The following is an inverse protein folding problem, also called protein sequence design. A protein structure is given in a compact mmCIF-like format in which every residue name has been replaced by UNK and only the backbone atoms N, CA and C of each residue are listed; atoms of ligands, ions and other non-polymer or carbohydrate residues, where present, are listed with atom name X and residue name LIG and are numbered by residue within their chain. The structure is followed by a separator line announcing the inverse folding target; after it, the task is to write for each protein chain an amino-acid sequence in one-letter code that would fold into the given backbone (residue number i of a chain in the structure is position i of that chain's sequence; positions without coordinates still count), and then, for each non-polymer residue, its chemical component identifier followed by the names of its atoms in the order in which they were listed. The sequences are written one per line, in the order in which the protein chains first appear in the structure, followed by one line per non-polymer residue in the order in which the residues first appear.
data_IF_746623063325
#
_entry.id   IF_746623063325
#
_cell.length_a   1.000
_cell.length_b   1.000
_cell.length_c   1.000
_cell.angle_alpha   90.00
_cell.angle_beta   90.00
_cell.angle_gamma   90.00
#
_symmetry.space_group_name_H-M   'P 1'
#
loop_
_entity.id
_entity.type
_entity.pdbx_description
1 polymer ?
#
# COMPACT_ATOMS: atom_id res chain seq x y z
N UNK A 1 3.37 -12.20 -6.09
CA UNK A 1 3.12 -10.65 -6.13
C UNK A 1 3.09 -10.11 -7.63
N UNK A 2 2.08 -9.88 -7.75
CA UNK A 2 2.18 -9.30 -9.40
C UNK A 2 2.23 -7.05 -9.37
N UNK A 3 3.10 -7.03 -8.53
CA UNK A 3 3.36 -5.66 -8.17
C UNK A 3 2.90 -4.67 -9.66
N UNK A 4 2.29 -5.43 -10.90
CA UNK A 4 2.11 -4.54 -11.75
C UNK A 4 0.56 -4.02 -11.26
N UNK A 5 0.16 -5.14 -10.89
CA UNK A 5 -1.50 -4.83 -10.44
C UNK A 5 -1.60 -3.83 -9.38
N UNK A 6 -0.63 -4.08 -8.36
CA UNK A 6 -0.68 -3.05 -7.11
C UNK A 6 -0.74 -1.43 -7.89
N UNK A 7 0.89 -1.44 -8.72
CA UNK A 7 0.57 -0.56 -9.66
C UNK A 7 -0.13 0.33 -9.82
N UNK A 8 -0.73 -0.33 -10.73
CA UNK A 8 -2.33 0.11 -11.40
C UNK A 8 -3.51 0.46 -10.77
N UNK A 9 -3.67 -0.39 -9.63
CA UNK A 9 -4.47 0.09 -8.78
C UNK A 9 -4.54 1.57 -7.69
N UNK A 10 -3.32 1.54 -7.52
CA UNK A 10 -2.29 2.81 -6.48
C UNK A 10 -2.45 4.20 -7.84
N UNK A 11 -1.96 4.38 -9.42
CA UNK A 11 -2.00 5.04 -10.58
C UNK A 11 -3.87 5.41 -10.74
N UNK A 12 -4.98 4.56 -10.40
CA UNK A 12 -6.13 5.00 -10.30
C UNK A 12 -6.41 5.67 -9.38
N UNK A 13 -6.08 5.10 -7.88
CA UNK A 13 -6.17 6.09 -7.05
C UNK A 13 -5.86 7.25 -6.69
N UNK A 14 -4.66 7.18 -7.59
CA UNK A 14 -4.10 8.69 -7.54
C UNK A 14 -4.44 9.95 -8.44
N UNK A 15 -5.16 9.28 -9.72
CA UNK A 15 -5.66 9.74 -10.44
C UNK A 15 -4.05 10.00 -11.64
N UNK A 16 -3.53 9.42 -11.42
CA UNK A 16 -2.24 9.32 -12.46
C UNK A 16 -2.37 8.11 -13.95
N UNK A 17 -2.24 8.80 -14.95
CA UNK A 17 -2.46 8.31 -15.93
C UNK A 17 -0.74 8.05 -16.66
N UNK A 18 -0.20 8.89 -16.14
CA UNK A 18 1.42 9.18 -16.99
C UNK A 18 2.09 7.96 -16.32
N UNK A 19 3.57 7.45 -17.23
CA UNK A 19 4.18 6.00 -16.44
C UNK A 19 5.63 6.86 -16.26
N UNK A 20 5.72 8.20 -16.14
CA UNK A 20 6.66 8.88 -15.73
C UNK A 20 6.97 8.39 -14.24
N UNK A 21 6.20 8.35 -13.07
CA UNK A 21 6.25 7.80 -11.87
C UNK A 21 6.40 6.80 -11.59
N UNK A 22 6.21 5.51 -12.69
CA UNK A 22 6.00 4.23 -12.10
C UNK A 22 7.15 3.41 -11.07
N UNK A 23 8.22 3.93 -11.91
CA UNK A 23 9.64 3.51 -11.11
C UNK A 23 9.61 3.80 -9.60
N UNK A 24 8.95 5.29 -9.73
CA UNK A 24 9.46 5.53 -7.62
C UNK A 24 7.87 5.16 -7.28
N UNK A 25 6.70 4.91 -8.22
CA UNK A 25 5.51 4.36 -7.04
C UNK A 25 5.51 2.79 -6.98
N UNK A 26 6.39 1.61 -7.76
CA UNK A 26 7.14 0.25 -7.23
C UNK A 26 7.81 0.55 -6.10
N UNK A 27 8.91 1.81 -6.00
CA UNK A 27 9.87 1.66 -4.60
C UNK A 27 8.32 1.63 -3.62
N UNK A 28 7.81 2.54 -4.16
CA UNK A 28 6.93 3.05 -2.67
C UNK A 28 6.33 1.80 -1.81
N UNK A 29 5.29 1.18 -2.67
CA UNK A 29 4.81 -0.27 -2.49
C UNK A 29 5.62 -1.24 -2.00
N UNK A 30 6.70 -1.16 -2.86
CA UNK A 30 8.04 -2.48 -1.84
C UNK A 30 8.23 -2.22 -0.93
N UNK A 31 8.55 -0.72 -0.76
CA UNK A 31 8.85 -0.27 0.78
C UNK A 31 7.63 -0.54 2.04
N UNK A 32 6.67 -0.09 1.29
CA UNK A 32 5.17 -0.58 2.26
C UNK A 32 4.80 -1.53 2.49
N UNK A 33 5.34 -2.78 1.36
CA UNK A 33 5.35 -4.69 2.07
C UNK A 33 6.28 -5.01 2.44
N UNK A 34 7.63 -4.26 3.16
CA UNK A 34 8.76 -4.53 3.63
C UNK A 34 8.20 -4.08 5.10
N UNK A 35 8.11 -2.65 5.17
CA UNK A 35 7.23 -2.18 6.67
C UNK A 35 6.16 -2.79 7.28
N UNK A 36 4.69 -3.87 6.55
CA UNK A 36 4.21 -4.25 6.68
C UNK A 36 4.60 -5.64 7.49
N UNK A 37 5.48 -6.09 6.55
CA UNK A 37 5.79 -7.37 6.61
C UNK A 37 6.71 -7.65 7.78
N UNK A 38 8.37 -7.25 7.59
CA UNK A 38 9.25 -7.06 8.73
C UNK A 38 9.36 -6.38 9.65
N UNK A 39 8.82 -4.76 9.69
CA UNK A 39 8.61 -4.41 11.24
C UNK A 39 7.62 -4.13 11.92
N UNK A 40 5.96 -4.63 11.14
CA UNK A 40 5.29 -4.27 11.78
C UNK A 40 4.76 -6.00 12.40
N UNK A 41 5.19 -7.03 11.81
CA UNK A 41 5.13 -8.42 11.60
C UNK A 41 3.50 -8.79 11.34
N UNK A 42 3.00 -7.88 9.52
CA UNK A 42 1.81 -8.58 9.52
C UNK A 42 1.68 -9.49 8.45
N UNK A 43 0.88 -10.60 8.20
CA UNK A 43 1.16 -11.31 7.28
C UNK A 43 0.33 -11.05 6.28
N UNK A 44 0.60 -10.76 5.15
CA UNK A 44 -0.13 -10.35 4.13
C UNK A 44 -0.27 -11.31 3.01
N UNK A 45 -1.30 -12.13 3.00
CA UNK A 45 -1.99 -12.83 1.67
C UNK A 45 -2.29 -12.06 0.54
N UNK A 46 -1.67 -11.87 -0.62
CA UNK A 46 -1.52 -11.47 -1.89
C UNK A 46 -3.13 -11.46 -2.58
N UNK A 47 -3.51 -12.77 -2.36
CA UNK A 47 -5.02 -13.65 -2.83
C UNK A 47 -6.02 -12.47 -2.49
N UNK A 48 -6.23 -11.98 -1.24
CA UNK A 48 -7.13 -11.24 -0.88
C UNK A 48 -7.62 -9.90 -1.58
N UNK A 49 -8.41 -9.35 -1.57
CA UNK A 49 -8.43 -8.12 -1.99
C UNK A 49 -8.69 -7.22 -1.01
N UNK A 50 -8.34 -7.46 0.15
CA UNK A 50 -9.06 -6.63 1.27
C UNK A 50 -7.24 -6.12 1.68
N UNK A 51 -6.22 -7.06 1.14
CA UNK A 51 -4.87 -6.87 1.90
C UNK A 51 -4.39 -5.94 0.61
N UNK A 52 -4.49 -6.49 -0.45
CA UNK A 52 -4.09 -5.60 -2.19
C UNK A 52 -4.27 -4.06 -1.91
N UNK A 53 -5.76 -3.90 -1.65
CA UNK A 53 -6.61 -2.43 -1.56
C UNK A 53 -5.40 -1.51 -0.04
N UNK A 54 -5.07 -2.53 0.98
CA UNK A 54 -4.58 -1.83 2.03
C UNK A 54 -3.21 -1.96 1.45
N UNK A 55 -2.57 -1.99 1.10
CA UNK A 55 -1.14 -1.84 0.76
C UNK A 55 -1.29 -0.74 0.14
N UNK A 56 -2.34 -0.92 -1.19
CA UNK A 56 -2.65 0.73 -2.35
C UNK A 56 -2.50 2.17 -1.54
N UNK A 57 -3.80 1.87 -0.37
CA UNK A 57 -4.11 2.89 0.45
C UNK A 57 -2.94 3.42 0.73
N UNK A 58 -2.26 2.64 1.80
CA UNK A 58 -1.07 2.94 2.44
C UNK A 58 0.18 3.79 1.40
N UNK A 59 0.48 3.19 0.68
CA UNK A 59 1.04 3.86 -0.45
C UNK A 59 0.86 4.87 -0.72
N UNK A 60 -0.54 5.46 -1.41
CA UNK A 60 -0.90 6.33 -1.62
C UNK A 60 -1.04 7.34 -0.68
N UNK A 61 -1.10 6.80 0.55
CA UNK A 61 -0.28 7.86 1.89
C UNK A 61 0.40 8.19 1.90
N UNK A 62 1.87 7.65 1.62
CA UNK A 62 3.29 7.87 2.03
C UNK A 62 3.19 8.52 0.55
N UNK A 63 2.92 8.40 -0.47
CA UNK A 63 3.16 9.62 -1.77
C UNK A 63 2.86 10.52 -1.24
N UNK A 64 1.71 10.63 -0.86
CA UNK A 64 0.89 12.16 -0.65
C UNK A 64 2.00 13.01 0.63
N UNK A 65 2.54 12.37 1.85
CA UNK A 65 3.41 12.44 2.37
C UNK A 65 2.92 13.24 3.33
N UNK A 66 2.01 13.12 3.96
CA UNK A 66 1.07 13.71 5.54
C UNK A 66 2.28 12.71 7.17
N UNK A 67 1.96 13.63 7.84
CA UNK A 67 2.62 13.38 9.42
C UNK A 67 1.75 12.37 10.23
N UNK A 68 0.33 12.67 10.25
CA UNK A 68 -0.32 11.78 10.83
C UNK A 68 -1.30 10.47 9.95
N UNK A 69 -0.90 8.90 10.34
CA UNK A 69 -1.80 8.80 9.90
C UNK A 69 -2.99 8.31 10.08
N UNK A 70 -4.30 8.84 8.78
CA UNK A 70 -5.24 8.67 8.93
C UNK A 70 -5.99 7.72 9.88
N UNK A 71 -6.85 8.20 10.69
CA UNK A 71 -7.46 7.07 11.53
C UNK A 71 -8.13 5.76 10.58
N UNK A 72 -8.47 5.92 9.68
CA UNK A 72 -9.39 4.64 8.96
C UNK A 72 -8.20 3.73 8.50
N UNK A 73 -7.09 4.17 8.15
CA UNK A 73 -5.80 3.03 8.17
C UNK A 73 -4.78 2.64 9.12
N UNK A 74 -5.08 3.22 10.50
CA UNK A 74 -4.73 2.83 11.42
C UNK A 74 -5.59 1.43 11.80
N UNK A 75 -7.07 2.19 12.24
CA UNK A 75 -8.10 0.64 12.10
C UNK A 75 -8.01 -0.58 11.82
N UNK A 76 -7.87 -0.35 10.26
CA UNK A 76 -7.50 -1.63 9.18
C UNK A 76 -6.03 -2.41 9.78
N UNK A 77 -4.84 -1.04 9.86
CA UNK A 77 -3.68 -2.13 9.83
C UNK A 77 -3.99 -2.82 11.14
N UNK A 78 -4.19 -2.35 12.52
CA UNK A 78 -5.11 -2.99 13.30
C UNK A 78 -5.53 -4.43 13.51
N UNK A 79 -6.74 -4.39 12.59
CA UNK A 79 -7.75 -5.57 12.17
C UNK A 79 -6.55 -6.59 11.57
N UNK A 80 -5.49 -6.03 10.57
CA UNK A 80 -4.59 -6.97 10.21
C UNK A 80 -4.06 -7.75 11.40
N UNK A 81 -3.64 -7.23 11.97
CA UNK A 81 -2.46 -7.60 12.70
C UNK A 81 -3.14 -8.56 13.93
N UNK A 82 -4.65 -8.23 13.83
CA UNK A 82 -4.98 -9.16 15.31
C UNK A 82 -5.95 -10.61 14.51
N UNK A 83 -5.86 -10.96 13.34
CA UNK A 83 -6.04 -12.15 12.96
C UNK A 83 -4.58 -12.90 12.30
#
# INVERSE_FOLDING_TARGET
MDNAQLLELLKLKLGIATKLRDKPLEKIIEAVITELEDNLGVSLELENAEHQMFIVDFAAFRYEGGVDMPRHLLWRLHNLKLR
#
